data_IF_526037089579
#
_entry.id   IF_526037089579
#
_cell.length_a   1.000
_cell.length_b   1.000
_cell.length_c   1.000
_cell.angle_alpha   90.00
_cell.angle_beta   90.00
_cell.angle_gamma   90.00
#
_symmetry.space_group_name_H-M   'P 1'
#
loop_
_entity.id
_entity.type
_entity.pdbx_description
1 polymer ?
#
# COMPACT_ATOMS: atom_id res chain seq x y z
N UNK A 1 -12.38 -8.47 -6.19
CA UNK A 1 -11.46 -8.18 -6.85
C UNK A 1 -9.86 -7.60 -6.77
N UNK A 2 -8.47 -7.79 -7.36
CA UNK A 2 -7.83 -7.39 -7.18
C UNK A 2 -7.07 -6.30 -8.17
N UNK A 3 -6.66 -5.64 -7.50
CA UNK A 3 -5.88 -4.25 -8.40
C UNK A 3 -4.73 -3.93 -7.73
N UNK A 4 -3.76 -3.82 -8.97
CA UNK A 4 -2.18 -3.85 -8.47
C UNK A 4 -1.79 -2.36 -9.26
N UNK A 5 -1.11 -1.05 -8.77
CA UNK A 5 -0.79 -0.09 -9.37
C UNK A 5 0.88 -0.14 -8.86
N UNK A 6 1.63 -0.68 -9.83
CA UNK A 6 3.05 -0.86 -9.93
C UNK A 6 4.00 0.30 -11.20
N UNK A 7 5.10 -0.18 -11.16
CA UNK A 7 6.13 0.96 -12.32
C UNK A 7 6.20 2.04 -11.56
N UNK A 8 7.58 2.17 -12.13
CA UNK A 8 8.56 3.37 -11.48
C UNK A 8 8.01 4.55 -12.04
N UNK A 9 6.85 5.25 -12.48
CA UNK A 9 6.46 6.35 -12.34
C UNK A 9 5.83 6.17 -10.78
N UNK A 10 5.96 7.96 -10.71
CA UNK A 10 4.77 8.74 -9.95
C UNK A 10 2.94 8.45 -9.84
N UNK A 11 2.95 7.82 -9.26
CA UNK A 11 1.00 7.96 -9.17
C UNK A 11 0.56 7.26 -8.58
N UNK A 12 1.08 5.88 -8.15
CA UNK A 12 0.46 4.53 -7.60
C UNK A 12 -0.20 4.73 -6.03
N UNK A 13 0.40 5.05 -4.96
CA UNK A 13 -0.08 5.50 -4.08
C UNK A 13 -1.15 6.55 -4.09
N UNK A 14 -1.23 7.57 -5.19
CA UNK A 14 -2.20 8.76 -4.58
C UNK A 14 -3.02 8.33 -6.00
N UNK A 15 -3.13 7.54 -6.58
CA UNK A 15 -4.57 6.83 -7.67
C UNK A 15 -5.41 6.07 -6.55
N UNK A 16 -4.38 4.92 -5.50
CA UNK A 16 -4.65 4.24 -4.50
C UNK A 16 -5.62 5.14 -3.77
N UNK A 17 -5.21 6.25 -2.89
CA UNK A 17 -5.91 7.65 -2.19
C UNK A 17 -6.85 7.78 -2.73
N UNK A 18 -6.68 8.45 -3.91
CA UNK A 18 -8.11 8.70 -5.15
C UNK A 18 -9.22 7.65 -5.13
N UNK A 19 -8.70 6.18 -5.63
CA UNK A 19 -9.44 5.37 -5.22
C UNK A 19 -10.91 4.99 -3.70
N UNK A 20 -10.08 5.53 -2.24
CA UNK A 20 -10.37 5.11 -1.51
C UNK A 20 -11.20 6.25 -0.67
N UNK A 21 -11.30 7.28 -1.39
CA UNK A 21 -11.61 8.45 -1.03
C UNK A 21 -13.33 8.50 -2.15
N UNK A 22 -12.73 8.11 -3.19
CA UNK A 22 -14.28 7.83 -3.72
C UNK A 22 -14.91 6.77 -3.30
N UNK A 23 -14.42 5.19 -3.08
CA UNK A 23 -15.30 4.00 -2.40
C UNK A 23 -15.78 5.08 -1.11
N UNK A 24 -15.30 5.80 -0.48
CA UNK A 24 -15.99 6.38 1.19
C UNK A 24 -16.83 7.08 0.60
N UNK A 25 -16.66 8.01 -0.26
CA UNK A 25 -18.17 9.09 -0.81
C UNK A 25 -19.14 8.58 -0.98
N UNK A 26 -18.53 7.01 -1.78
CA UNK A 26 -19.94 6.49 -2.16
C UNK A 26 -20.50 5.63 -0.57
N UNK A 27 -19.87 5.55 0.42
CA UNK A 27 -20.48 5.02 1.63
C UNK A 27 -19.81 3.71 1.55
N UNK A 28 -19.06 3.18 1.47
CA UNK A 28 -18.36 1.93 1.38
C UNK A 28 -17.54 1.87 2.49
N UNK A 29 -17.05 0.95 3.47
CA UNK A 29 -16.06 1.01 4.61
C UNK A 29 -14.90 1.00 3.96
N UNK A 30 -13.76 1.55 3.92
CA UNK A 30 -12.20 1.71 2.93
C UNK A 30 -11.37 1.65 4.51
N UNK A 31 -10.37 0.69 4.05
CA UNK A 31 -8.99 0.63 4.81
C UNK A 31 -8.19 0.83 4.46
N UNK A 32 -6.92 1.39 4.61
CA UNK A 32 -5.50 2.12 4.25
C UNK A 32 -4.37 1.67 4.93
N UNK A 33 -3.61 0.66 4.70
CA UNK A 33 -2.46 0.39 5.56
C UNK A 33 -1.28 0.30 4.55
N UNK A 34 -0.31 1.16 5.41
CA UNK A 34 0.75 1.72 4.81
C UNK A 34 1.98 1.17 5.31
N UNK A 35 2.57 0.29 4.31
CA UNK A 35 3.85 -0.58 4.71
C UNK A 35 4.92 0.46 4.77
N UNK A 36 6.41 0.69 5.37
CA UNK A 36 7.41 1.26 5.59
C UNK A 36 7.21 2.58 5.67
N UNK A 37 5.84 3.24 5.73
CA UNK A 37 5.64 4.52 6.38
C UNK A 37 5.44 4.99 7.99
N UNK A 38 6.05 6.06 8.16
CA UNK A 38 6.18 5.92 9.91
C UNK A 38 4.70 6.62 10.27
N UNK A 39 4.41 6.62 11.62
CA UNK A 39 3.36 6.91 11.82
C UNK A 39 3.01 8.76 12.30
N UNK A 40 4.71 9.30 11.56
CA UNK A 40 4.38 10.58 11.48
C UNK A 40 3.80 10.90 10.43
N UNK A 41 2.85 12.41 10.76
CA UNK A 41 1.73 12.91 9.77
C UNK A 41 2.50 13.00 8.14
N UNK A 42 1.84 11.91 7.26
CA UNK A 42 1.75 12.06 5.71
C UNK A 42 0.37 13.16 5.79
N UNK A 43 0.52 13.82 4.57
CA UNK A 43 -0.83 14.49 4.43
C UNK A 43 -1.93 13.86 3.91
N UNK A 44 -1.84 12.70 3.43
CA UNK A 44 -3.02 11.62 2.50
C UNK A 44 -3.46 10.73 4.03
N UNK A 45 -2.64 10.16 5.10
CA UNK A 45 -3.34 10.06 6.42
C UNK A 45 -4.09 10.52 6.99
N UNK A 46 -3.74 12.15 7.36
CA UNK A 46 -4.51 13.07 7.87
C UNK A 46 -5.38 13.21 7.35
N UNK A 47 -5.90 13.51 5.88
CA UNK A 47 -6.97 13.72 5.43
C UNK A 47 -8.07 12.58 5.58
N UNK A 48 -7.44 11.13 5.27
CA UNK A 48 -8.31 9.90 5.42
C UNK A 48 -8.89 10.03 6.39
N UNK A 49 -8.24 10.10 7.60
CA UNK A 49 -8.44 9.48 8.85
C UNK A 49 -9.34 10.64 9.20
N UNK A 50 -9.33 12.18 8.68
CA UNK A 50 -10.18 13.39 8.77
C UNK A 50 -11.63 12.77 8.55
N UNK A 51 -11.60 11.82 6.87
CA UNK A 51 -12.49 12.14 6.60
C UNK A 51 -13.89 10.26 7.38
N UNK A 52 -12.92 10.04 7.96
CA UNK A 52 -13.54 8.77 8.76
C UNK A 52 -13.07 7.39 8.48
N UNK A 53 -11.79 7.43 7.27
CA UNK A 53 -11.33 6.14 6.53
C UNK A 53 -10.27 5.90 7.75
N UNK A 54 -10.47 4.30 7.94
CA UNK A 54 -9.33 3.76 8.55
C UNK A 54 -7.81 3.73 8.04
N UNK A 55 -6.76 4.76 8.31
CA UNK A 55 -5.63 4.51 7.49
C UNK A 55 -4.60 4.63 8.88
N UNK A 56 -3.62 3.50 8.58
CA UNK A 56 -2.68 3.10 9.41
C UNK A 56 -1.02 3.10 8.92
N UNK A 57 -0.09 3.08 9.66
CA UNK A 57 0.97 2.90 8.91
C UNK A 57 2.07 2.18 9.93
N UNK A 58 2.60 1.48 8.95
CA UNK A 58 3.24 -0.11 9.51
C UNK A 58 5.00 0.34 9.07
N UNK A 59 5.67 1.11 9.43
CA UNK A 59 7.16 1.42 9.13
C UNK A 59 7.64 2.27 10.01
N UNK A 60 9.30 1.66 10.06
CA UNK A 60 10.07 3.05 10.87
C UNK A 60 10.30 3.97 9.95
N UNK A 61 9.86 4.07 8.93
CA UNK A 61 10.89 4.97 8.03
C UNK A 61 12.08 5.25 7.54
N UNK A 62 12.91 4.02 7.50
CA UNK A 62 13.77 3.33 7.18
C UNK A 62 13.62 2.73 5.74
N UNK A 63 14.59 3.08 4.79
CA UNK A 63 14.42 1.93 3.60
C UNK A 63 15.36 0.72 3.90
N UNK A 64 14.94 -0.26 3.26
CA UNK A 64 15.59 -1.37 3.44
C UNK A 64 16.59 -2.17 1.80
N UNK A 65 17.20 -1.07 1.68
CA UNK A 65 18.13 -0.88 0.53
C UNK A 65 19.52 -1.65 0.64
N UNK A 66 19.90 -2.66 0.51
CA UNK A 66 21.71 -3.41 0.66
C UNK A 66 21.36 -3.87 2.52
N UNK A 67 20.12 -4.00 2.70
CA UNK A 67 19.79 -4.61 4.24
C UNK A 67 19.05 -5.41 4.19
N UNK A 68 18.79 -5.82 5.89
CA UNK A 68 17.56 -7.16 6.61
C UNK A 68 16.94 -6.27 7.18
N UNK A 69 16.09 -6.36 7.61
CA UNK A 69 14.90 -5.53 8.22
C UNK A 69 15.12 -6.10 9.91
N UNK A 70 15.20 -4.87 10.97
CA UNK A 70 15.64 -5.69 12.19
C UNK A 70 14.25 -5.84 12.91
N UNK A 71 14.21 -6.56 14.03
CA UNK A 71 13.21 -7.50 14.89
C UNK A 71 12.09 -6.48 14.96
N UNK A 72 12.12 -5.02 15.08
CA UNK A 72 11.15 -4.06 15.44
C UNK A 72 10.71 -3.70 13.81
N UNK A 73 10.96 -3.65 13.08
CA UNK A 73 9.91 -3.47 11.70
C UNK A 73 9.60 -4.70 11.37
N UNK A 74 10.42 -6.07 11.82
CA UNK A 74 9.60 -6.95 11.60
C UNK A 74 7.75 -7.32 12.17
N UNK A 75 8.55 -6.87 13.59
CA UNK A 75 7.09 -6.79 14.49
C UNK A 75 6.21 -5.80 13.65
N UNK A 76 6.46 -4.69 13.30
CA UNK A 76 5.23 -3.33 13.25
C UNK A 76 4.84 -4.05 11.66
N UNK A 77 5.52 -4.73 10.67
CA UNK A 77 4.79 -5.43 9.73
C UNK A 77 3.88 -6.18 10.23
N UNK A 78 4.47 -7.33 10.73
CA UNK A 78 3.61 -8.52 11.69
C UNK A 78 2.39 -7.86 12.15
N UNK A 79 1.90 -6.89 12.88
CA UNK A 79 1.09 -5.92 13.03
C UNK A 79 0.58 -5.55 11.89
N UNK A 80 0.67 -5.04 11.32
CA UNK A 80 -0.03 -3.91 10.47
C UNK A 80 -0.60 -5.44 9.61
N UNK A 81 0.05 -6.52 9.05
CA UNK A 81 -0.63 -7.83 8.47
C UNK A 81 -1.77 -8.33 9.17
N UNK A 82 -1.93 -8.51 10.99
CA UNK A 82 -2.91 -8.50 11.57
C UNK A 82 -4.24 -7.90 11.51
N UNK A 83 -3.68 -6.59 11.06
CA UNK A 83 -4.97 -5.38 10.80
C UNK A 83 -5.75 -6.01 9.33
N UNK A 84 -4.62 -5.70 8.40
CA UNK A 84 -5.04 -6.52 6.97
C UNK A 84 -5.86 -7.78 7.56
N UNK A 85 -5.44 -8.48 7.46
CA UNK A 85 -6.14 -10.11 7.78
C UNK A 85 -7.89 -9.51 8.47
N UNK A 86 -7.92 -8.84 9.35
CA UNK A 86 -8.84 -8.28 10.16
C UNK A 86 -10.09 -7.15 9.55
N UNK A 87 -9.34 -6.67 9.05
CA UNK A 87 -10.12 -5.66 7.79
C UNK A 87 -10.78 -6.49 6.77
N UNK A 88 -10.43 -7.18 6.30
CA UNK A 88 -10.60 -8.46 5.04
C UNK A 88 -11.59 -9.28 5.60
N UNK A 89 -11.76 -9.88 6.77
CA UNK A 89 -12.66 -10.42 7.57
C UNK A 89 -13.96 -9.41 8.47
N UNK A 90 -13.86 -8.39 8.19
CA UNK A 90 -14.91 -7.36 9.22
C UNK A 90 -15.66 -6.70 8.33
N UNK A 91 -15.71 -7.19 7.40
CA UNK A 91 -16.66 -6.19 6.38
C UNK A 91 -16.26 -4.82 5.82
N UNK A 92 -15.04 -4.57 5.76
CA UNK A 92 -14.66 -3.56 4.67
C UNK A 92 -14.54 -3.65 3.25
N UNK A 93 -15.40 -3.08 2.50
CA UNK A 93 -15.11 -3.30 1.22
C UNK A 93 -14.25 -2.93 0.44
N UNK A 94 -13.35 -2.10 0.65
CA UNK A 94 -12.04 -1.88 -0.06
C UNK A 94 -11.03 -1.62 0.81
N UNK A 95 -9.58 -2.59 0.60
CA UNK A 95 -8.60 -2.80 1.42
C UNK A 95 -7.31 -2.38 0.75
N UNK A 96 -6.90 -0.90 0.94
CA UNK A 96 -5.42 -0.79 0.50
C UNK A 96 -4.08 -1.05 1.31
N UNK A 97 -3.33 -1.59 0.08
CA UNK A 97 -2.08 -2.56 0.73
C UNK A 97 -0.62 -1.89 0.22
N UNK A 98 -0.50 -0.50 0.70
CA UNK A 98 -0.02 0.83 0.32
C UNK A 98 2.04 0.45 0.14
N UNK A 99 2.70 0.35 -0.72
CA UNK A 99 3.74 -0.29 -0.81
C UNK A 99 3.96 -1.91 -0.46
N UNK A 100 3.31 -2.54 -0.09
CA UNK A 100 3.42 -4.31 -0.20
C UNK A 100 4.31 -4.20 -1.23
N UNK A 101 4.57 -4.01 -2.26
CA UNK A 101 6.23 -4.88 -2.73
C UNK A 101 7.04 -4.92 -2.40
N UNK A 102 7.25 -3.69 -1.94
CA UNK A 102 8.17 -3.37 -1.11
C UNK A 102 8.64 -4.16 0.40
N UNK A 103 7.23 -4.26 1.07
CA UNK A 103 7.60 -4.90 2.62
C UNK A 103 7.97 -6.45 1.92
N UNK A 104 7.32 -6.81 0.91
CA UNK A 104 7.88 -8.19 0.62
C UNK A 104 8.94 -8.99 0.17
N UNK A 105 9.56 -7.65 -0.69
CA UNK A 105 10.72 -7.71 -1.52
C UNK A 105 12.06 -7.50 -0.32
N UNK A 106 11.53 -7.10 0.79
CA UNK A 106 12.18 -5.90 1.80
C UNK A 106 12.80 -7.27 2.84
N UNK A 107 11.62 -8.10 2.74
CA UNK A 107 11.70 -9.50 3.80
C UNK A 107 10.72 -9.01 5.12
N UNK A 108 10.05 -8.08 4.83
CA UNK A 108 9.29 -7.21 6.03
C UNK A 108 7.85 -8.22 6.43
N UNK A 109 7.59 -8.82 5.05
CA UNK A 109 6.34 -9.92 5.22
C UNK A 109 6.89 -11.25 4.35
N UNK A 110 6.26 -12.40 4.36
CA UNK A 110 6.46 -13.52 3.44
C UNK A 110 5.72 -13.28 2.35
N UNK A 111 6.19 -13.54 1.62
CA UNK A 111 5.43 -13.88 0.41
C UNK A 111 4.22 -14.60 0.08
N UNK A 112 4.33 -16.03 0.41
CA UNK A 112 3.36 -17.08 0.53
C UNK A 112 2.03 -15.95 1.71
N UNK A 113 2.22 -15.48 2.56
CA UNK A 113 1.20 -14.93 3.52
C UNK A 113 0.54 -14.22 2.86
N UNK A 114 1.20 -12.81 1.95
CA UNK A 114 0.72 -12.49 1.34
C UNK A 114 -0.23 -12.95 0.26
N UNK A 115 0.43 -13.92 -0.65
CA UNK A 115 -0.47 -14.47 -1.47
C UNK A 115 -1.96 -15.51 -1.16
N UNK A 116 -1.40 -16.26 0.16
CA UNK A 116 -2.97 -16.52 0.41
C UNK A 116 -3.97 -15.96 0.97
N UNK A 117 -3.50 -14.46 1.29
CA UNK A 117 -4.66 -13.57 1.34
C UNK A 117 -5.32 -12.95 -0.09
N UNK A 118 -4.32 -13.13 -0.80
CA UNK A 118 -4.82 -12.48 -2.14
C UNK A 118 -5.88 -13.53 -2.44
N UNK A 119 -5.53 -15.13 -2.72
CA UNK A 119 -6.46 -16.23 -3.34
C UNK A 119 -7.69 -16.74 -2.51
N UNK A 120 -7.49 -16.49 -1.01
CA UNK A 120 -8.66 -16.89 -0.52
C UNK A 120 -9.42 -15.13 0.19
N UNK A 121 -8.83 -14.29 -0.06
CA UNK A 121 -10.27 -12.97 -0.29
C UNK A 121 -11.49 -12.54 -0.56
N UNK A 122 -12.38 -12.75 0.71
CA UNK A 122 -13.86 -12.88 0.51
C UNK A 122 -14.53 -11.53 -1.29
N UNK A 123 -15.29 -12.53 -1.97
CA UNK A 123 -15.80 -11.67 -3.30
C UNK A 123 -16.19 -10.64 -3.44
N UNK A 124 -16.47 -10.03 -2.15
CA UNK A 124 -17.18 -8.44 -1.65
C UNK A 124 -16.24 -7.86 -1.31
N UNK A 125 -14.64 -8.41 -1.15
CA UNK A 125 -13.49 -7.35 -0.90
C UNK A 125 -13.03 -7.21 -2.32
N UNK A 126 -12.56 -5.86 -1.91
CA UNK A 126 -11.92 -5.18 -3.03
C UNK A 126 -10.36 -4.85 -2.73
N UNK A 127 -9.20 -5.39 -3.13
CA UNK A 127 -7.84 -5.53 -2.28
C UNK A 127 -6.97 -4.79 -3.83
N UNK A 128 -6.60 -3.50 -3.33
CA UNK A 128 -5.43 -2.57 -3.97
C UNK A 128 -4.16 -3.03 -3.42
N UNK A 129 -3.44 -3.37 -4.39
CA UNK A 129 -1.81 -3.67 -4.05
C UNK A 129 -0.84 -2.02 -5.02
N UNK A 130 0.16 -1.55 -4.05
CA UNK A 130 0.92 -0.52 -4.83
C UNK A 130 2.20 -0.96 -4.49
N UNK A 131 3.64 -0.65 -5.16
CA UNK A 131 4.35 -0.48 -4.75
C UNK A 131 5.60 -1.04 -6.20
N UNK A 132 6.37 -0.62 -6.34
CA UNK A 132 7.68 -1.01 -7.40
C UNK A 132 7.71 -2.35 -7.69
N UNK A 133 8.71 -3.12 -8.68
CA UNK A 133 8.71 -4.62 -8.58
C UNK A 133 7.82 -5.62 -8.14
N UNK A 134 6.48 -5.32 -8.51
CA UNK A 134 5.36 -6.42 -7.72
C UNK A 134 5.81 -7.62 -7.98
N UNK A 135 5.71 -8.66 -6.99
CA UNK A 135 6.03 -9.75 -7.41
C UNK A 135 5.28 -10.64 -8.38
N UNK A 136 5.40 -11.25 -8.69
CA UNK A 136 4.86 -12.06 -9.97
C UNK A 136 3.39 -12.97 -9.96
N UNK A 137 3.70 -13.31 -8.83
CA UNK A 137 2.89 -14.46 -8.05
C UNK A 137 1.88 -13.72 -7.95
N UNK A 138 1.65 -12.39 -7.02
CA UNK A 138 0.91 -11.44 -7.21
C UNK A 138 0.09 -11.08 -8.31
N UNK A 139 0.71 -10.53 -9.41
CA UNK A 139 0.81 -10.27 -10.86
C UNK A 139 -0.42 -11.49 -11.41
N UNK A 140 -0.27 -12.27 -11.42
CA UNK A 140 -1.41 -13.70 -11.98
C UNK A 140 -2.48 -13.91 -11.37
N UNK A 141 -2.53 -13.51 -10.30
CA UNK A 141 -3.67 -13.44 -9.29
C UNK A 141 -4.61 -11.99 -9.51
N UNK A 142 -3.60 -10.58 -9.62
CA UNK A 142 -4.75 -9.34 -10.60
C UNK A 142 -5.45 -9.35 -11.55
N UNK A 143 -6.77 -8.58 -10.87
CA UNK A 143 -7.73 -8.62 -12.11
C UNK A 143 -7.67 -7.38 -12.85
N UNK A 144 -7.19 -5.99 -12.04
CA UNK A 144 -6.25 -5.44 -12.83
C UNK A 144 -4.68 -5.16 -12.76
N UNK A 145 -3.99 -4.63 -13.66
CA UNK A 145 -2.94 -4.10 -13.55
C UNK A 145 -2.54 -2.71 -13.88
N UNK A 146 -2.59 -2.05 -13.70
CA UNK A 146 -1.75 -0.80 -14.11
C UNK A 146 0.07 -0.28 -13.79
N UNK A 147 0.32 -0.59 -14.82
CA UNK A 147 2.07 0.20 -14.79
C UNK A 147 1.90 1.77 -14.96
N UNK A 148 2.52 2.36 -13.72
CA UNK A 148 3.18 4.20 -13.76
C UNK A 148 4.15 4.26 -14.50
N UNK A 149 4.05 4.35 -15.58
CA UNK A 149 6.01 4.37 -16.43
C UNK A 149 6.36 5.90 -16.25
N UNK A 150 7.60 5.74 -15.48
CA UNK A 150 8.35 7.14 -15.66
C UNK A 150 9.12 7.73 -16.92
N UNK A 151 7.70 8.79 -17.75
CA UNK A 151 8.44 9.08 -19.05
C UNK A 151 9.14 9.95 -18.72
N UNK A 152 9.00 11.40 -17.35
CA UNK A 152 9.59 12.09 -17.34
C UNK A 152 9.28 12.22 -15.82
N UNK A 153 10.59 12.48 -14.71
CA UNK A 153 10.88 12.87 -13.42
C UNK A 153 10.80 14.04 -13.30
N UNK A 154 10.80 14.82 -12.23
CA UNK A 154 11.28 15.99 -11.86
C UNK A 154 12.77 15.84 -11.50
N UNK A 155 12.89 14.98 -10.75
CA UNK A 155 14.35 14.10 -9.87
C UNK A 155 15.08 14.19 -10.64
N UNK A 156 15.03 13.66 -12.34
CA UNK A 156 16.07 14.03 -13.05
C UNK A 156 16.93 14.92 -13.21
N UNK A 157 16.16 16.16 -12.94
CA UNK A 157 16.70 17.68 -13.02
C UNK A 157 17.11 18.10 -11.94
N UNK A 158 17.28 17.26 -11.03
CA UNK A 158 17.87 17.84 -9.70
C UNK A 158 16.89 18.57 -8.60
N UNK A 159 15.80 18.05 -9.06
CA UNK A 159 14.52 18.79 -7.99
C UNK A 159 14.23 17.90 -6.82
N UNK A 160 14.44 18.46 -5.91
CA UNK A 160 14.14 17.61 -4.38
C UNK A 160 12.62 17.13 -4.29
N UNK A 161 12.09 16.63 -3.43
CA UNK A 161 10.93 16.13 -2.72
C UNK A 161 10.15 17.05 -2.20
N UNK A 162 8.92 18.03 -2.49
CA UNK A 162 8.43 18.94 -2.14
C UNK A 162 7.06 18.60 -1.42
N UNK A 163 6.90 19.19 0.21
CA UNK A 163 5.80 19.04 0.83
C UNK A 163 4.50 19.41 -0.14
N UNK A 164 3.11 18.67 -0.28
CA UNK A 164 2.51 18.55 -0.70
C UNK A 164 1.87 18.10 -2.22
N UNK A 165 3.65 17.95 -2.68
CA UNK A 165 3.36 16.78 -3.86
C UNK A 165 4.08 16.27 -3.98
N UNK A 166 5.25 15.82 -3.33
CA UNK A 166 6.22 13.96 -3.26
C UNK A 166 6.07 13.60 -1.60
N UNK A 167 5.46 14.42 -0.78
CA UNK A 167 4.82 13.62 0.67
C UNK A 167 4.27 14.53 0.81
#
# INVERSE_FOLDING_TARGET
>A
MIQIYTGDGKGKTTAAVGLAVRAHGHGLRVAVFQFLKTAQENGEARVLRGLGIDCRQYGSGRWLIDREPDPAELALAAQGWAEVERAVATGYQLVVLDEISHAVNGGLLPLEQVKSLLEEAPTDVELVLTGRAMPEEFLVLADLITEVRAVRHPFTRGIEARKGIEY
#
